data_IF_535289735668
#
_entry.id   IF_535289735668
#
_cell.length_a   1.000
_cell.length_b   1.000
_cell.length_c   1.000
_cell.angle_alpha   90.00
_cell.angle_beta   90.00
_cell.angle_gamma   90.00
#
_symmetry.space_group_name_H-M   'P 1'
#
loop_
_entity.id
_entity.type
_entity.pdbx_description
1 polymer ?
#
# COMPACT_ATOMS: atom_id res chain seq x y z
N UNK A 1 7.84 -15.24 -39.35
CA UNK A 1 7.23 -14.43 -38.65
C UNK A 1 7.94 -13.68 -37.54
N UNK A 2 8.05 -12.37 -37.64
CA UNK A 2 8.06 -11.08 -36.25
C UNK A 2 7.27 -11.06 -35.54
N UNK A 3 7.25 -11.73 -34.59
CA UNK A 3 6.35 -12.05 -33.04
C UNK A 3 6.35 -10.62 -32.42
N UNK A 4 5.37 -9.76 -31.61
CA UNK A 4 5.44 -8.63 -31.08
C UNK A 4 6.93 -9.39 -29.56
N UNK A 5 7.07 -10.05 -29.65
CA UNK A 5 7.43 -10.71 -28.58
C UNK A 5 9.36 -11.18 -28.85
N UNK A 6 9.51 -10.43 -30.16
CA UNK A 6 10.72 -10.34 -30.72
C UNK A 6 11.42 -8.73 -30.50
N UNK A 7 10.79 -7.99 -30.27
CA UNK A 7 11.09 -6.44 -30.04
C UNK A 7 10.90 -6.28 -28.59
N UNK A 8 12.00 -6.93 -27.15
CA UNK A 8 11.60 -6.60 -25.98
C UNK A 8 12.45 -5.00 -25.43
N UNK A 9 12.66 -4.27 -26.29
CA UNK A 9 12.84 -2.89 -25.45
C UNK A 9 11.21 -1.94 -26.43
N UNK A 10 10.95 -1.68 -27.63
CA UNK A 10 9.76 -1.46 -27.75
C UNK A 10 8.82 -1.75 -27.14
N UNK A 11 8.20 -2.75 -26.50
CA UNK A 11 7.35 -3.50 -25.57
C UNK A 11 7.48 -2.83 -24.20
N UNK A 12 8.41 -1.91 -23.82
CA UNK A 12 8.60 -1.10 -22.82
C UNK A 12 8.26 0.32 -22.89
N UNK A 13 8.19 0.90 -24.15
CA UNK A 13 7.34 1.83 -24.32
C UNK A 13 5.99 1.34 -24.59
N UNK A 14 5.57 0.94 -25.55
CA UNK A 14 4.24 0.61 -25.66
C UNK A 14 3.40 -0.03 -24.11
N UNK A 15 4.32 -0.40 -23.06
CA UNK A 15 3.82 -0.71 -21.74
C UNK A 15 3.70 0.45 -20.92
N UNK A 16 4.38 1.61 -21.12
CA UNK A 16 4.48 3.03 -20.38
C UNK A 16 3.26 3.77 -20.83
N UNK A 17 3.08 3.93 -22.13
CA UNK A 17 2.22 4.96 -23.16
C UNK A 17 0.78 4.05 -22.74
N UNK A 18 0.47 2.45 -22.87
CA UNK A 18 -0.54 2.30 -22.48
C UNK A 18 -1.53 2.05 -21.50
N UNK A 19 -0.87 2.21 -20.87
CA UNK A 19 -1.18 1.85 -18.64
C UNK A 19 -1.80 0.97 -18.28
N UNK A 20 -1.55 -0.19 -19.68
CA UNK A 20 -2.34 -1.19 -19.17
C UNK A 20 -2.13 -1.99 -18.30
N UNK A 21 -2.79 -2.19 -17.25
CA UNK A 21 -2.74 -2.98 -16.50
C UNK A 21 -2.79 -4.84 -17.07
N UNK A 22 -3.07 -5.06 -17.91
CA UNK A 22 -3.82 -6.19 -18.45
C UNK A 22 -2.69 -6.51 -19.57
N UNK A 23 -1.92 -5.99 -19.88
CA UNK A 23 -0.89 -6.26 -20.86
C UNK A 23 0.14 -7.54 -20.31
N UNK A 24 0.24 -7.26 -18.81
CA UNK A 24 1.49 -8.60 -18.00
C UNK A 24 1.22 -9.33 -17.99
N UNK A 25 -0.50 -8.94 -18.00
CA UNK A 25 -1.35 -10.54 -17.67
C UNK A 25 -2.01 -11.50 -18.08
N UNK A 26 -1.93 -10.79 -19.96
CA UNK A 26 -2.30 -11.49 -21.05
C UNK A 26 -1.44 -12.78 -21.66
N UNK A 27 -0.32 -13.19 -21.57
CA UNK A 27 0.92 -13.68 -21.82
C UNK A 27 1.54 -13.89 -20.70
N UNK A 28 1.99 -15.36 -20.46
CA UNK A 28 3.34 -15.73 -19.24
C UNK A 28 4.67 -15.03 -19.77
N UNK A 29 4.43 -14.80 -21.13
CA UNK A 29 6.39 -14.48 -21.87
C UNK A 29 6.42 -12.77 -21.22
N UNK A 30 5.18 -12.48 -21.95
CA UNK A 30 5.05 -11.13 -21.55
C UNK A 30 5.23 -10.39 -19.97
N UNK A 31 4.66 -11.47 -18.97
CA UNK A 31 4.60 -11.16 -17.65
C UNK A 31 6.46 -11.14 -17.14
N UNK A 32 6.96 -12.43 -17.90
CA UNK A 32 8.23 -12.56 -17.59
C UNK A 32 9.05 -11.20 -17.87
N UNK A 33 9.31 -10.89 -19.31
CA UNK A 33 9.51 -9.78 -19.49
C UNK A 33 9.34 -8.73 -18.68
N UNK A 34 8.34 -8.07 -18.39
CA UNK A 34 8.33 -7.44 -17.79
C UNK A 34 9.10 -7.12 -15.91
N UNK A 35 8.70 -8.30 -15.88
CA UNK A 35 9.11 -8.79 -14.36
C UNK A 35 10.62 -8.89 -14.34
N UNK A 36 11.26 -8.90 -15.03
CA UNK A 36 12.79 -8.71 -15.03
C UNK A 36 13.32 -7.67 -15.72
N UNK A 37 12.06 -7.01 -16.25
CA UNK A 37 12.58 -5.51 -16.40
C UNK A 37 12.98 -4.76 -15.24
N UNK A 38 14.08 -3.63 -15.10
CA UNK A 38 14.30 -2.85 -14.27
C UNK A 38 13.58 -2.18 -13.61
N UNK A 39 14.24 -2.27 -11.93
CA UNK A 39 12.89 -1.85 -11.21
C UNK A 39 12.81 -0.19 -11.11
N UNK A 40 13.42 0.54 -11.93
CA UNK A 40 13.14 1.84 -12.15
C UNK A 40 12.34 2.18 -13.14
N UNK A 41 11.88 1.01 -14.14
CA UNK A 41 11.16 1.50 -15.07
C UNK A 41 10.25 0.81 -14.89
N UNK A 42 9.72 -0.54 -13.85
CA UNK A 42 8.27 -0.91 -12.85
C UNK A 42 8.06 -0.06 -12.28
N UNK A 43 8.59 0.62 -11.29
CA UNK A 43 8.32 1.69 -10.64
C UNK A 43 7.76 3.32 -11.47
N UNK A 44 8.39 3.39 -12.53
CA UNK A 44 7.93 4.80 -13.71
C UNK A 44 6.68 4.36 -13.96
N UNK A 45 6.26 2.82 -14.61
CA UNK A 45 4.80 2.31 -14.87
C UNK A 45 4.30 2.62 -13.85
N UNK A 46 4.31 1.77 -12.70
CA UNK A 46 3.33 2.04 -11.20
C UNK A 46 2.82 3.50 -11.06
N UNK A 47 3.81 4.08 -10.96
CA UNK A 47 3.91 6.07 -10.65
C UNK A 47 2.74 6.67 -12.11
N UNK A 48 3.16 6.39 -13.27
CA UNK A 48 2.10 6.64 -14.11
C UNK A 48 0.61 6.62 -13.86
N UNK A 49 0.21 5.57 -12.97
CA UNK A 49 -0.98 5.68 -12.38
C UNK A 49 -1.80 6.26 -11.24
N UNK A 50 -0.87 7.55 -10.75
CA UNK A 50 -1.13 8.03 -9.24
C UNK A 50 -0.57 9.76 -10.13
N UNK A 51 -2.01 10.66 -9.96
CA UNK A 51 -1.12 11.90 -9.50
C UNK A 51 -1.10 12.03 -8.17
N UNK A 52 0.29 12.55 -7.90
CA UNK A 52 1.03 13.04 -6.94
C UNK A 52 0.44 14.28 -6.06
N UNK A 53 -0.47 14.73 -6.07
CA UNK A 53 -1.26 16.10 -6.16
C UNK A 53 -2.24 15.28 -4.86
N UNK A 54 -2.65 14.38 -5.27
CA UNK A 54 -4.16 14.18 -4.47
C UNK A 54 -4.32 12.81 -3.50
N UNK A 55 -3.03 12.16 -3.73
CA UNK A 55 -3.28 10.30 -3.18
C UNK A 55 -2.02 10.58 -1.70
N UNK A 56 -3.03 9.97 -0.78
CA UNK A 56 -1.97 9.89 0.41
C UNK A 56 -1.08 8.71 0.16
N UNK A 57 0.37 9.06 0.78
CA UNK A 57 1.23 7.77 0.27
C UNK A 57 0.40 6.31 0.72
N UNK A 58 -0.27 6.35 2.24
CA UNK A 58 -0.94 5.07 2.20
C UNK A 58 -1.78 4.71 1.11
N UNK A 59 -2.46 5.49 0.77
CA UNK A 59 -3.79 4.72 -0.55
C UNK A 59 -2.65 4.71 -1.95
N UNK A 60 -1.70 5.24 -2.00
CA UNK A 60 -0.28 4.80 -2.82
C UNK A 60 -0.25 3.67 -2.73
N UNK A 61 0.50 3.21 -1.35
CA UNK A 61 0.87 1.80 -1.30
C UNK A 61 -0.04 1.09 -1.67
N UNK A 62 -1.38 1.04 -0.64
CA UNK A 62 -1.91 0.14 -0.71
C UNK A 62 -2.60 0.02 -2.27
N UNK A 63 -2.59 0.87 -3.47
CA UNK A 63 -3.10 0.87 -4.91
C UNK A 63 -1.36 -0.34 -5.51
N UNK A 64 -0.34 0.53 -5.04
CA UNK A 64 0.80 -0.04 -5.79
C UNK A 64 0.64 -1.85 -5.31
N UNK A 65 0.47 -1.99 -4.08
CA UNK A 65 0.63 -3.33 -3.47
C UNK A 65 -0.35 -4.48 -4.23
N UNK A 66 -1.41 -4.11 -5.52
CA UNK A 66 -2.27 -4.03 -5.95
C UNK A 66 -1.82 -4.66 -7.46
N UNK A 67 -0.54 -4.10 -8.17
CA UNK A 67 0.11 -4.91 -9.16
C UNK A 67 1.38 -5.57 -9.25
N UNK A 68 0.89 -6.65 -10.11
CA UNK A 68 1.68 -8.20 -9.56
C UNK A 68 3.64 -7.70 -10.15
N UNK A 69 3.79 -6.82 -10.72
CA UNK A 69 5.18 -6.24 -11.05
C UNK A 69 5.40 -5.42 -9.76
N UNK A 70 5.04 -5.12 -8.81
CA UNK A 70 5.64 -4.91 -7.00
C UNK A 70 6.31 -5.73 -6.43
N UNK A 71 7.98 -5.38 -6.61
CA UNK A 71 8.63 -6.12 -5.80
C UNK A 71 9.04 -5.27 -4.65
N UNK A 72 9.96 -5.52 -3.42
CA UNK A 72 10.79 -4.74 -2.15
C UNK A 72 11.53 -3.91 -3.11
N UNK A 73 11.74 -3.90 -4.11
CA UNK A 73 12.99 -3.19 -5.03
C UNK A 73 12.17 -1.99 -5.59
N UNK A 74 11.27 -2.31 -6.26
CA UNK A 74 10.40 -1.67 -7.15
C UNK A 74 9.55 -0.78 -6.26
N UNK A 75 9.40 -0.85 -4.96
CA UNK A 75 8.56 -0.16 -3.75
C UNK A 75 9.21 0.75 -3.49
N UNK A 76 10.77 0.39 -2.94
CA UNK A 76 11.64 0.88 -2.67
C UNK A 76 12.23 2.07 -3.30
N UNK A 77 12.37 1.99 -4.74
CA UNK A 77 11.89 2.69 -5.76
C UNK A 77 10.86 3.52 -5.94
N UNK A 78 9.95 3.59 -5.72
CA UNK A 78 8.80 4.40 -5.62
C UNK A 78 8.50 4.58 -4.46
N UNK A 79 8.88 5.16 -3.83
CA UNK A 79 9.43 5.47 -2.67
C UNK A 79 10.25 6.85 -2.11
N UNK A 80 11.09 6.53 -2.53
CA UNK A 80 12.35 7.14 -3.29
C UNK A 80 12.18 8.78 -4.05
N UNK A 81 11.37 8.39 -4.95
CA UNK A 81 10.72 9.46 -5.95
C UNK A 81 9.49 9.90 -5.54
N UNK A 82 8.71 9.06 -4.79
CA UNK A 82 7.51 10.09 -4.43
C UNK A 82 7.23 11.35 -3.35
N UNK A 83 7.82 12.78 -3.98
CA UNK A 83 7.66 13.31 -2.91
C UNK A 83 6.91 13.62 -2.06
N UNK A 84 7.62 13.47 -0.73
CA UNK A 84 7.67 13.34 0.58
C UNK A 84 7.07 14.46 0.87
N UNK A 85 6.65 15.98 0.87
CA UNK A 85 7.11 17.39 1.05
C UNK A 85 5.84 18.08 1.10
N UNK A 86 5.02 17.28 0.03
CA UNK A 86 3.27 18.96 -0.50
C UNK A 86 2.89 19.03 0.48
N UNK A 87 2.99 18.11 1.85
CA UNK A 87 1.75 18.64 2.88
C UNK A 87 2.46 20.17 3.94
N UNK A 88 3.51 20.27 4.18
CA UNK A 88 3.99 20.96 4.31
C UNK A 88 3.45 22.55 3.96
N UNK A 89 3.15 23.13 2.53
CA UNK A 89 3.33 24.26 2.31
C UNK A 89 1.46 24.87 2.34
N UNK A 90 0.79 24.10 2.59
CA UNK A 90 -0.52 24.88 2.45
C UNK A 90 -1.06 25.06 4.01
N UNK A 91 -0.09 25.54 5.32
CA UNK A 91 -0.73 26.18 6.22
C UNK A 91 -0.93 27.74 6.14
N UNK A 92 -0.14 28.16 5.55
CA UNK A 92 0.34 29.97 5.39
C UNK A 92 -0.75 30.51 4.06
N UNK A 93 -2.22 30.43 4.61
CA UNK A 93 -3.01 31.70 4.45
C UNK A 93 -4.25 31.16 5.39
N UNK A 94 -4.13 32.25 6.28
CA UNK A 94 -5.06 32.74 6.91
C UNK A 94 -5.85 33.74 6.75
N UNK A 95 -6.37 33.82 5.93
CA UNK A 95 -6.64 35.72 5.92
C UNK A 95 -7.91 35.70 6.79
N UNK A 96 -7.83 36.80 7.59
CA UNK A 96 -8.49 37.44 9.12
C UNK A 96 -10.29 37.46 8.70
N UNK A 97 -10.63 38.06 9.69
CA UNK A 97 -12.09 37.76 10.00
C UNK A 97 -12.36 39.46 9.62
N UNK A 98 -13.73 39.50 8.85
CA UNK A 98 -14.25 40.90 9.44
C UNK A 98 -15.90 40.28 10.43
N UNK A 99 -15.75 40.80 11.27
CA UNK A 99 -16.27 41.26 12.29
C UNK A 99 -17.56 41.44 11.94
N UNK A 100 -18.66 40.44 12.59
CA UNK A 100 -19.89 41.06 13.00
C UNK A 100 -20.18 42.09 13.51
N UNK A 101 -22.18 42.88 13.21
CA UNK A 101 -22.72 42.42 14.24
C UNK A 101 -24.49 42.51 14.06
N UNK A 102 -24.61 40.98 14.86
CA UNK A 102 -25.87 41.96 16.00
C UNK A 102 -27.52 41.94 14.51
N UNK A 103 -28.49 40.91 14.88
CA UNK A 103 -29.80 41.46 14.74
C UNK A 103 -30.96 40.18 15.06
N UNK A 104 -31.05 39.79 16.43
CA UNK A 104 -31.87 38.65 16.86
C UNK A 104 -33.01 38.02 16.77
N UNK A 105 -32.97 37.11 17.00
CA UNK A 105 -34.59 36.26 17.31
C UNK A 105 -34.65 35.30 18.21
N UNK A 106 -36.08 34.90 18.87
CA UNK A 106 -35.43 33.80 19.86
C UNK A 106 -35.66 32.57 19.89
N UNK A 107 -35.45 31.68 20.22
CA UNK A 107 -35.76 30.06 20.87
C UNK A 107 -37.21 30.02 20.38
N UNK A 108 -37.62 28.36 19.96
CA UNK A 108 -37.71 27.47 21.09
C UNK A 108 -37.54 26.08 20.38
N UNK A 109 -36.65 25.48 21.46
CA UNK A 109 -36.75 24.36 21.64
C UNK A 109 -35.78 23.16 20.95
N UNK A 110 -34.32 23.27 20.85
CA UNK A 110 -33.65 22.19 20.49
C UNK A 110 -32.88 20.94 21.57
N UNK A 111 -33.70 19.91 20.73
CA UNK A 111 -33.42 18.62 21.37
C UNK A 111 -31.80 18.63 21.45
N UNK A 112 -31.28 18.54 22.77
CA UNK A 112 -30.01 18.30 22.15
C UNK A 112 -29.35 17.53 21.83
N UNK A 113 -29.30 17.70 20.16
CA UNK A 113 -27.68 16.72 19.91
C UNK A 113 -26.41 17.17 20.83
N UNK A 114 -25.87 15.86 20.99
CA UNK A 114 -24.39 15.65 22.01
C UNK A 114 -23.42 16.04 21.21
N UNK A 115 -22.90 17.41 21.42
CA UNK A 115 -21.74 17.97 21.20
C UNK A 115 -20.80 17.55 19.99
N UNK A 116 -21.07 17.11 18.56
CA UNK A 116 -20.01 16.74 17.83
C UNK A 116 -18.79 17.06 18.27
N UNK A 117 -17.90 15.74 18.77
CA UNK A 117 -16.80 16.03 19.36
C UNK A 117 -16.01 16.45 17.83
N UNK A 118 -14.66 17.27 17.82
CA UNK A 118 -14.05 18.01 16.85
C UNK A 118 -13.89 16.71 16.01
N UNK A 119 -13.70 16.25 14.79
CA UNK A 119 -13.36 15.15 13.78
C UNK A 119 -11.93 15.07 14.02
N UNK A 120 -12.16 13.82 15.00
CA UNK A 120 -10.25 13.18 14.61
C UNK A 120 -9.38 13.74 13.93
N UNK A 121 -8.48 14.08 14.36
CA UNK A 121 -7.61 14.60 13.15
C UNK A 121 -7.47 13.68 12.01
N UNK A 122 -7.09 13.77 10.49
CA UNK A 122 -6.78 12.66 9.67
C UNK A 122 -5.97 11.92 9.92
N UNK A 123 -6.06 10.42 10.70
CA UNK A 123 -5.00 9.49 11.09
C UNK A 123 -4.78 9.25 9.82
N UNK A 124 -3.47 9.15 9.02
CA UNK A 124 -2.83 8.21 8.07
C UNK A 124 -3.62 7.39 8.10
N UNK A 125 -4.31 6.90 7.28
CA UNK A 125 -5.21 5.65 6.96
C UNK A 125 -4.13 4.39 7.08
N UNK A 126 -4.54 3.51 7.53
CA UNK A 126 -3.37 2.07 7.50
C UNK A 126 -3.44 2.04 6.21
N UNK A 127 -2.12 1.44 5.69
CA UNK A 127 -2.26 0.91 3.80
C UNK A 127 -3.08 -0.41 4.26
N UNK A 128 -3.97 -0.63 3.21
CA UNK A 128 -4.39 -2.18 3.31
C UNK A 128 -3.50 -3.26 2.42
N UNK A 129 -3.58 -4.03 2.84
CA UNK A 129 -2.90 -5.04 2.26
C UNK A 129 -3.73 -6.37 1.67
N UNK A 130 -3.45 -6.27 0.23
CA UNK A 130 -4.30 -7.11 -0.77
C UNK A 130 -4.21 -8.47 -0.65
N UNK A 131 -5.37 -8.87 -0.60
CA UNK A 131 -5.74 -10.57 -0.75
C UNK A 131 -4.50 -11.86 -1.43
N UNK A 132 -4.03 -11.36 -2.36
CA UNK A 132 -3.49 -12.10 -3.43
C UNK A 132 -1.73 -11.62 -3.02
N UNK A 133 -0.62 -11.10 -2.12
CA UNK A 133 -0.33 -11.52 -1.58
C UNK A 133 -0.04 -12.46 -0.76
N UNK A 134 -0.95 -13.18 0.35
CA UNK A 134 -0.93 -14.06 0.89
C UNK A 134 -1.76 -15.08 0.24
N UNK A 135 -2.40 -15.08 -0.88
CA UNK A 135 -2.87 -16.70 -2.00
C UNK A 135 -2.14 -17.73 -1.97
N UNK A 136 -0.26 -16.62 -2.19
CA UNK A 136 0.42 -17.85 -2.66
C UNK A 136 0.80 -18.90 -0.71
N UNK A 137 0.46 -18.58 0.61
CA UNK A 137 0.80 -18.70 1.22
C UNK A 137 -0.29 -20.32 1.79
N UNK A 138 0.12 -21.37 1.64
CA UNK A 138 -0.49 -22.50 2.41
C UNK A 138 0.34 -23.61 2.83
N UNK A 139 -0.06 -24.59 3.14
CA UNK A 139 0.82 -25.79 3.87
C UNK A 139 1.77 -26.14 3.03
N UNK A 140 2.74 -26.00 3.31
CA UNK A 140 3.87 -26.83 2.28
C UNK A 140 4.41 -27.90 3.09
N UNK A 141 4.61 -29.28 2.40
CA UNK A 141 4.92 -30.50 2.88
C UNK A 141 6.25 -30.34 2.35
N UNK A 142 7.05 -29.94 1.43
CA UNK A 142 8.74 -29.86 0.60
C UNK A 142 9.08 -29.37 1.70
N UNK A 143 8.98 -27.70 1.87
CA UNK A 143 9.68 -27.30 3.46
C UNK A 143 9.04 -26.02 4.12
N UNK A 144 9.91 -25.93 5.14
CA UNK A 144 8.73 -24.83 6.01
C UNK A 144 9.61 -23.25 5.06
N UNK A 145 8.57 -22.35 5.31
CA UNK A 145 9.01 -21.19 5.35
C UNK A 145 9.96 -20.58 5.85
N UNK A 146 11.06 -19.55 5.30
CA UNK A 146 12.15 -18.85 5.12
C UNK A 146 11.51 -17.37 5.05
N UNK A 147 12.38 -16.82 5.54
CA UNK A 147 12.51 -15.30 5.56
C UNK A 147 12.92 -14.76 3.95
N UNK A 148 13.47 -15.53 2.74
CA UNK A 148 13.56 -15.44 1.86
C UNK A 148 12.35 -15.76 1.05
N UNK A 149 11.50 -16.41 1.25
CA UNK A 149 10.42 -16.83 0.93
C UNK A 149 9.21 -15.68 0.65
N UNK A 150 8.73 -15.33 -0.70
CA UNK A 150 7.44 -14.29 -0.78
C UNK A 150 6.40 -15.11 -0.15
N UNK A 151 5.32 -13.78 0.63
CA UNK A 151 5.52 -12.81 0.39
C UNK A 151 6.42 -11.94 1.42
N UNK A 152 7.26 -12.63 2.19
CA UNK A 152 7.58 -11.89 3.45
C UNK A 152 8.56 -11.32 3.55
N UNK A 153 9.54 -11.07 2.30
CA UNK A 153 11.04 -9.74 2.16
C UNK A 153 9.88 -8.67 1.86
N UNK A 154 8.42 -8.47 1.29
CA UNK A 154 8.11 -7.50 0.89
C UNK A 154 7.26 -6.95 2.22
N UNK A 155 6.70 -7.92 3.50
CA UNK A 155 5.72 -7.30 4.45
C UNK A 155 7.29 -6.99 5.41
N UNK A 156 8.29 -7.57 5.61
CA UNK A 156 9.10 -7.65 6.63
C UNK A 156 9.66 -5.85 5.71
N UNK A 157 9.79 -5.25 4.69
CA UNK A 157 9.96 -3.99 4.33
C UNK A 157 9.42 -3.10 4.73
N UNK A 158 7.37 -3.22 4.41
CA UNK A 158 6.31 -2.36 4.66
C UNK A 158 6.74 -2.38 6.38
N UNK A 159 6.30 -3.42 7.23
CA UNK A 159 6.68 -2.64 8.82
C UNK A 159 7.54 -1.79 8.71
N UNK A 160 8.83 -2.17 8.21
CA UNK A 160 10.32 -2.17 8.96
C UNK A 160 10.41 -0.40 8.04
N UNK A 161 9.38 0.36 6.83
CA UNK A 161 9.75 1.52 6.29
C UNK A 161 9.04 2.26 7.30
N UNK A 162 10.10 3.90 7.95
CA UNK A 162 8.91 4.73 8.53
C UNK A 162 8.76 5.69 8.00
N UNK A 163 8.66 5.63 6.38
CA UNK A 163 7.87 6.35 5.69
C UNK A 163 6.29 6.23 5.16
N UNK A 164 6.32 4.68 5.66
CA UNK A 164 4.75 3.95 5.56
C UNK A 164 4.07 3.79 6.86
N UNK A 165 2.64 4.15 7.05
CA UNK A 165 2.43 3.62 8.45
C UNK A 165 1.96 2.20 8.15
N UNK A 166 2.43 1.54 9.63
CA UNK A 166 2.43 0.29 9.72
C UNK A 166 1.10 -0.74 8.95
N UNK A 167 0.88 -1.25 8.16
CA UNK A 167 -0.05 -1.90 7.50
C UNK A 167 -0.82 -2.49 8.07
N UNK A 168 -2.59 -2.53 8.32
CA UNK A 168 -3.36 -3.15 9.02
C UNK A 168 -3.33 -4.58 8.77
N UNK A 169 -2.87 -5.06 9.94
CA UNK A 169 -2.98 -6.67 9.59
C UNK A 169 -4.15 -6.93 9.61
N UNK A 170 -4.90 -6.62 10.25
CA UNK A 170 -6.44 -7.38 10.32
C UNK A 170 -7.42 -6.56 9.23
N UNK A 171 -7.18 -6.13 8.05
CA UNK A 171 -7.17 -6.12 6.67
C UNK A 171 -7.81 -7.40 6.13
N UNK A 172 -9.11 -6.88 5.12
CA UNK A 172 -9.73 -7.88 4.87
C UNK A 172 -10.45 -9.04 6.14
N UNK A 173 -10.96 -8.46 7.38
CA UNK A 173 -11.81 -9.36 8.21
C UNK A 173 -10.56 -10.39 8.58
N UNK A 174 -9.54 -9.76 9.01
CA UNK A 174 -8.03 -10.98 9.28
C UNK A 174 -7.52 -11.93 8.39
N UNK A 175 -7.88 -11.51 6.91
CA UNK A 175 -7.44 -13.25 5.62
C UNK A 175 -6.15 -12.90 5.83
N UNK A 176 -5.28 -12.00 5.99
CA UNK A 176 -4.12 -12.47 6.52
C UNK A 176 -3.45 -13.38 7.49
N UNK A 177 -4.09 -12.74 8.46
CA UNK A 177 -3.77 -13.98 10.31
C UNK A 177 -4.24 -15.02 9.84
N UNK A 178 -5.73 -15.52 9.43
CA UNK A 178 -5.87 -16.56 8.82
C UNK A 178 -4.73 -17.77 7.64
N UNK A 179 -4.49 -17.03 6.82
CA UNK A 179 -3.75 -17.57 5.38
C UNK A 179 -1.80 -17.70 6.93
N UNK A 180 -1.87 -17.49 7.36
CA UNK A 180 -0.68 -16.65 8.13
C UNK A 180 -0.72 -18.48 9.23
N UNK A 181 -1.76 -18.90 9.28
CA UNK A 181 -1.69 -19.35 10.48
C UNK A 181 -2.41 -21.01 9.55
N UNK A 182 -2.97 -20.74 8.89
CA UNK A 182 -2.79 -21.91 7.65
C UNK A 182 -1.64 -22.53 7.07
N UNK A 183 -0.80 -21.60 7.18
CA UNK A 183 1.00 -21.69 6.38
C UNK A 183 1.64 -22.27 7.71
N UNK A 184 0.96 -22.22 8.75
CA UNK A 184 1.94 -23.12 9.87
C UNK A 184 2.58 -21.89 10.53
N UNK A 185 2.52 -20.61 10.44
CA UNK A 185 3.38 -19.78 11.20
C UNK A 185 3.01 -20.11 12.47
N UNK A 186 3.60 -20.83 13.43
CA UNK A 186 3.84 -20.43 14.64
C UNK A 186 3.94 -19.31 15.06
N UNK A 187 3.45 -19.04 16.01
CA UNK A 187 4.15 -17.51 17.43
C UNK A 187 5.09 -18.24 17.90
N UNK A 188 6.37 -18.29 17.54
CA UNK A 188 6.84 -19.14 18.47
C UNK A 188 7.47 -18.38 19.84
N UNK A 189 6.42 -19.14 20.85
CA UNK A 189 6.87 -18.47 22.47
C UNK A 189 8.51 -18.18 22.34
N UNK A 190 9.00 -17.10 22.52
CA UNK A 190 10.72 -17.20 23.19
C UNK A 190 11.37 -17.89 23.64
N UNK A 191 12.86 -18.34 23.56
CA UNK A 191 13.59 -16.92 22.64
C UNK A 191 14.17 -17.28 21.90
N UNK A 192 15.00 -16.15 21.48
CA UNK A 192 16.40 -16.44 20.50
C UNK A 192 16.39 -16.58 19.12
N UNK A 193 15.89 -15.32 18.55
CA UNK A 193 16.37 -15.16 16.91
C UNK A 193 15.17 -15.41 15.65
N UNK A 194 14.83 -14.56 15.09
CA UNK A 194 14.31 -14.45 13.87
C UNK A 194 12.67 -15.33 14.22
N UNK A 195 11.61 -14.37 13.87
CA UNK A 195 11.11 -14.08 12.80
C UNK A 195 10.00 -12.91 13.41
N UNK A 196 10.28 -11.38 13.25
CA UNK A 196 8.89 -10.29 13.87
C UNK A 196 8.12 -10.60 12.93
N UNK A 197 6.74 -11.41 12.94
CA UNK A 197 5.45 -10.50 12.84
C UNK A 197 5.50 -9.58 14.09
N UNK A 198 5.18 -8.53 13.97
CA UNK A 198 4.72 -7.49 15.04
C UNK A 198 3.88 -7.90 15.87
N UNK A 199 3.75 -8.31 17.24
CA UNK A 199 2.96 -9.31 17.95
C UNK A 199 1.40 -8.33 17.45
N UNK A 200 0.73 -9.28 16.47
CA UNK A 200 -0.65 -8.71 16.57
C UNK A 200 -1.29 -8.65 17.78
N UNK A 201 -1.65 -8.06 18.19
CA UNK A 201 -1.64 -8.08 20.23
C UNK A 201 -3.56 -8.35 19.74
N UNK A 202 -3.86 -9.64 19.85
CA UNK A 202 -5.56 -9.48 19.86
C UNK A 202 -5.89 -9.00 21.24
N UNK A 203 -6.18 -7.56 21.62
CA UNK A 203 -7.26 -7.26 22.91
C UNK A 203 -8.51 -8.15 23.04
N UNK A 204 -8.38 -9.34 23.79
CA UNK A 204 -9.74 -10.23 24.50
C UNK A 204 -9.91 -8.96 24.87
#
# INVERSE_FOLDING_TARGET
MTGLEDLPVELYEVHLYSLSTALPITSRRLYTIFNAAPPSYRAQYILSHFEPDEARLSDVVSKILRFPLCSVTVLDAVLRTWPADATASAREETPSPPSSPSGGQPEPSETAEPLAAPPPPPTQAAPELPRRLFRALGPRTDRPYTDADAPLPLLRYLYASPRIAPPNANSHEGYALTRAVHAEFVPESFPSTRVYFPRISCAA
#
